data_IF_956814544147
#
_entry.id   IF_956814544147
#
_cell.length_a   1.000
_cell.length_b   1.000
_cell.length_c   1.000
_cell.angle_alpha   90.00
_cell.angle_beta   90.00
_cell.angle_gamma   90.00
#
_symmetry.space_group_name_H-M   'P 1'
#
loop_
_entity.id
_entity.type
_entity.pdbx_description
1 polymer ?
#
# COMPACT_ATOMS: atom_id res chain seq x y z
N UNK A 1 -4.30 -38.89 9.90
CA UNK A 1 -4.81 -39.22 8.76
C UNK A 1 -5.04 -37.92 7.77
N UNK A 2 -3.97 -37.63 7.27
CA UNK A 2 -4.48 -36.18 6.41
C UNK A 2 -4.69 -36.08 5.16
N UNK A 3 -6.03 -35.37 5.02
CA UNK A 3 -6.36 -35.43 3.76
C UNK A 3 -5.57 -34.06 2.71
N UNK A 4 -4.54 -34.63 2.07
CA UNK A 4 -3.97 -33.26 1.24
C UNK A 4 -5.14 -33.25 -0.16
N UNK A 5 -5.23 -32.23 0.13
CA UNK A 5 -6.31 -31.59 -1.28
C UNK A 5 -5.19 -31.88 -2.28
N UNK A 6 -5.06 -32.46 -3.70
CA UNK A 6 -3.99 -32.23 -4.80
C UNK A 6 -5.04 -31.45 -5.62
N UNK A 7 -4.61 -30.37 -6.46
CA UNK A 7 -4.78 -29.45 -7.66
C UNK A 7 -4.02 -29.92 -8.20
N UNK A 8 -4.44 -30.64 -9.46
CA UNK A 8 -4.19 -31.12 -10.66
C UNK A 8 -4.09 -29.95 -11.67
N UNK A 9 -3.79 -29.43 -12.18
CA UNK A 9 -3.79 -28.22 -13.11
C UNK A 9 -3.89 -28.89 -14.72
N UNK A 10 -4.79 -29.14 -15.78
CA UNK A 10 -5.07 -29.58 -16.93
C UNK A 10 -5.28 -28.23 -17.50
N UNK A 11 -4.31 -28.08 -18.61
CA UNK A 11 -3.60 -26.88 -19.86
C UNK A 11 -4.40 -26.24 -20.48
N UNK A 12 -4.06 -24.96 -20.32
CA UNK A 12 -4.36 -23.72 -21.62
C UNK A 12 -5.84 -23.74 -22.53
N UNK A 13 -6.19 -22.88 -22.29
CA UNK A 13 -7.02 -21.79 -22.89
C UNK A 13 -6.83 -20.49 -22.90
N UNK A 14 -6.00 -19.93 -23.98
CA UNK A 14 -5.22 -18.54 -23.99
C UNK A 14 -6.66 -17.35 -23.67
N UNK A 15 -7.04 -16.73 -22.60
CA UNK A 15 -8.15 -15.88 -23.17
C UNK A 15 -6.84 -14.63 -22.63
N UNK A 16 -6.41 -13.68 -23.64
CA UNK A 16 -6.03 -12.33 -23.49
C UNK A 16 -7.21 -11.37 -23.04
N UNK A 17 -7.29 -11.59 -21.46
CA UNK A 17 -8.11 -10.75 -20.89
C UNK A 17 -7.42 -10.06 -19.54
N UNK A 18 -7.30 -9.12 -19.64
CA UNK A 18 -6.63 -8.63 -17.90
C UNK A 18 -7.41 -9.01 -16.88
N UNK A 19 -6.65 -9.68 -16.07
CA UNK A 19 -7.44 -9.93 -14.57
C UNK A 19 -7.74 -8.84 -14.19
N UNK A 20 -8.56 -7.83 -14.54
CA UNK A 20 -9.49 -6.59 -13.57
C UNK A 20 -9.92 -7.51 -12.42
N UNK A 21 -9.95 -7.14 -11.08
CA UNK A 21 -10.66 -7.86 -10.52
C UNK A 21 -10.67 -6.20 -9.88
N UNK A 22 -12.29 -6.06 -10.12
CA UNK A 22 -12.78 -4.73 -9.97
C UNK A 22 -13.00 -4.71 -8.55
N UNK A 23 -13.84 -5.37 -7.70
CA UNK A 23 -14.30 -5.29 -6.45
C UNK A 23 -14.26 -7.04 -5.76
N UNK A 24 -13.81 -7.11 -4.49
CA UNK A 24 -13.79 -8.30 -3.66
C UNK A 24 -14.18 -8.22 -1.93
N UNK A 25 -14.19 -9.34 -1.74
CA UNK A 25 -14.03 -9.31 -0.28
C UNK A 25 -15.36 -9.11 0.37
N UNK A 26 -15.23 -9.14 1.79
CA UNK A 26 -16.14 -9.56 3.01
C UNK A 26 -15.26 -10.79 4.06
N UNK A 27 -14.20 -9.98 4.23
CA UNK A 27 -13.04 -11.31 5.22
C UNK A 27 -14.30 -11.34 5.91
N UNK A 28 -13.53 -12.48 7.39
CA UNK A 28 -13.90 -12.20 8.35
C UNK A 28 -13.55 -11.31 9.41
N UNK A 29 -13.01 -10.01 9.34
CA UNK A 29 -13.14 -8.94 9.55
C UNK A 29 -13.71 -7.13 9.49
N UNK A 30 -14.59 -7.98 8.04
CA UNK A 30 -15.30 -7.11 7.30
C UNK A 30 -14.54 -6.31 6.08
N UNK A 31 -13.39 -6.77 6.15
CA UNK A 31 -12.70 -5.96 4.77
C UNK A 31 -13.16 -6.27 3.78
N UNK A 32 -13.50 -4.99 2.79
CA UNK A 32 -13.95 -5.20 1.58
C UNK A 32 -12.89 -4.52 0.43
N UNK A 33 -12.84 -4.57 -0.62
CA UNK A 33 -11.80 -4.03 -1.67
C UNK A 33 -12.52 -3.41 -2.84
N UNK A 34 -12.05 -2.69 -3.45
CA UNK A 34 -12.93 -1.73 -4.73
C UNK A 34 -11.70 -0.93 -5.27
N UNK A 35 -11.74 -1.13 -6.66
CA UNK A 35 -10.36 -0.18 -7.41
C UNK A 35 -11.42 0.94 -8.36
N UNK A 36 -11.28 1.70 -8.91
CA UNK A 36 -11.52 2.81 -9.78
C UNK A 36 -12.45 2.26 -11.00
N UNK A 37 -12.39 0.99 -11.34
CA UNK A 37 -12.55 0.28 -12.23
C UNK A 37 -14.21 -0.24 -11.84
N UNK A 38 -14.32 -0.37 -10.44
CA UNK A 38 -15.53 -1.06 -9.79
C UNK A 38 -16.74 -0.48 -9.93
N UNK A 39 -17.88 -0.85 -9.31
CA UNK A 39 -19.10 -0.47 -8.92
C UNK A 39 -19.19 0.17 -8.00
N UNK A 40 -19.93 0.86 -7.77
CA UNK A 40 -20.83 1.60 -6.25
C UNK A 40 -20.20 0.53 -4.96
N UNK A 41 -19.79 0.96 -4.02
CA UNK A 41 -18.70 2.30 -3.94
C UNK A 41 -17.87 2.85 -4.75
N UNK A 42 -17.94 3.45 -5.18
CA UNK A 42 -16.57 3.72 -6.79
C UNK A 42 -15.24 4.59 -6.24
N UNK A 43 -14.33 4.24 -6.39
CA UNK A 43 -13.17 5.13 -5.73
C UNK A 43 -12.56 6.15 -6.65
N UNK A 44 -12.45 7.23 -6.33
CA UNK A 44 -12.35 8.58 -7.45
C UNK A 44 -10.56 8.94 -6.68
N UNK A 45 -9.99 9.26 -7.64
CA UNK A 45 -8.68 9.53 -8.05
C UNK A 45 -8.65 10.70 -7.72
N UNK A 46 -8.12 11.70 -6.36
CA UNK A 46 -7.64 13.10 -5.80
C UNK A 46 -6.59 13.06 -5.19
N UNK A 47 -5.10 13.09 -6.09
CA UNK A 47 -3.98 13.30 -5.03
C UNK A 47 -4.07 14.17 -4.67
N UNK A 48 -3.15 14.29 -3.27
CA UNK A 48 -3.13 15.13 -1.91
C UNK A 48 -1.69 15.15 -2.26
N UNK A 49 -0.80 16.19 -2.74
CA UNK A 49 0.49 16.51 -2.86
C UNK A 49 0.70 16.99 -1.44
N UNK A 50 1.98 15.97 -1.00
CA UNK A 50 2.05 16.46 0.48
C UNK A 50 3.97 16.57 0.71
N UNK A 51 4.18 16.70 -0.55
CA UNK A 51 5.63 16.94 -0.35
C UNK A 51 6.13 18.72 0.09
N UNK A 52 5.15 18.79 0.82
CA UNK A 52 6.00 20.14 1.84
C UNK A 52 5.29 19.64 2.88
N UNK A 53 5.16 18.51 2.97
CA UNK A 53 4.92 17.29 4.26
C UNK A 53 6.63 17.16 4.92
N UNK A 54 6.44 16.56 6.17
CA UNK A 54 7.43 16.29 6.99
C UNK A 54 8.37 15.13 6.15
N UNK A 55 9.76 15.23 5.41
CA UNK A 55 10.52 14.08 5.04
C UNK A 55 10.64 12.79 6.06
N UNK A 56 10.88 11.89 5.27
CA UNK A 56 10.66 10.66 6.49
C UNK A 56 12.37 10.29 5.71
N UNK A 57 12.44 9.76 3.99
CA UNK A 57 13.61 9.51 3.67
C UNK A 57 14.05 10.69 2.43
N UNK A 58 15.20 10.58 2.67
CA UNK A 58 15.79 11.52 1.04
C UNK A 58 16.66 10.80 0.22
N UNK A 59 16.61 10.89 -1.24
CA UNK A 59 17.82 10.47 -1.77
C UNK A 59 18.42 9.07 -1.73
N UNK A 60 18.32 8.42 -2.92
CA UNK A 60 19.20 7.39 -2.90
C UNK A 60 19.07 6.22 -1.61
N UNK A 61 17.61 6.54 -0.37
CA UNK A 61 17.40 5.13 0.17
C UNK A 61 16.88 3.82 -0.02
N UNK A 62 17.25 3.26 0.51
CA UNK A 62 16.90 1.41 -0.08
C UNK A 62 17.18 1.15 1.20
N UNK A 63 16.30 -0.55 0.96
CA UNK A 63 15.90 -1.15 2.38
C UNK A 63 15.64 -0.64 3.68
N UNK A 64 15.37 0.18 3.74
CA UNK A 64 15.36 1.65 5.00
C UNK A 64 13.62 1.48 5.62
N UNK A 65 13.37 1.32 7.36
CA UNK A 65 12.45 1.22 7.98
C UNK A 65 12.50 2.17 8.70
N UNK A 66 11.48 3.18 8.74
CA UNK A 66 11.57 4.74 9.51
C UNK A 66 10.39 4.51 10.97
N UNK A 67 10.06 4.86 11.65
CA UNK A 67 9.52 5.17 12.78
C UNK A 67 9.67 4.62 14.16
N UNK A 68 8.72 4.89 15.12
CA UNK A 68 7.44 4.92 14.42
C UNK A 68 7.19 6.30 14.37
N UNK A 69 6.16 6.47 13.63
CA UNK A 69 5.40 7.42 13.34
C UNK A 69 4.23 7.65 13.90
N UNK A 70 3.76 9.09 14.53
CA UNK A 70 2.27 8.98 14.97
C UNK A 70 1.65 9.38 14.44
N UNK A 71 0.09 8.32 14.25
CA UNK A 71 -0.99 8.59 13.43
C UNK A 71 -1.72 9.45 14.77
N UNK A 72 -2.11 10.91 14.17
CA UNK A 72 -3.14 11.50 15.27
C UNK A 72 -4.70 10.70 15.57
N UNK A 73 -5.16 9.96 15.04
CA UNK A 73 -5.97 8.86 15.11
C UNK A 73 -5.79 7.36 15.67
N UNK A 74 -6.77 7.15 15.56
CA UNK A 74 -7.31 5.65 15.80
C UNK A 74 -7.47 4.82 14.81
N UNK A 75 -6.27 3.81 14.43
CA UNK A 75 -6.55 2.94 13.27
C UNK A 75 -6.80 1.09 13.32
N UNK A 76 -8.54 0.91 12.92
CA UNK A 76 -8.82 -0.15 13.49
C UNK A 76 -7.83 -1.12 12.33
N UNK A 77 -7.45 -2.32 12.34
CA UNK A 77 -6.66 -3.27 10.94
C UNK A 77 -6.42 -4.73 11.64
N UNK A 78 -7.87 -5.59 10.73
CA UNK A 78 -7.55 -6.95 11.18
C UNK A 78 -7.89 -6.94 12.96
N UNK A 79 -8.95 -6.44 13.19
CA UNK A 79 -9.24 -6.57 14.84
C UNK A 79 -8.62 -6.13 15.93
N UNK A 80 -7.65 -5.42 15.65
CA UNK A 80 -6.79 -4.74 16.36
C UNK A 80 -6.69 -3.25 15.78
N UNK A 81 -6.66 -2.14 17.12
CA UNK A 81 -6.44 -0.96 16.75
C UNK A 81 -4.73 -0.14 17.40
N UNK A 82 -4.68 0.69 16.43
CA UNK A 82 -3.25 1.40 16.11
C UNK A 82 -3.51 2.49 16.29
N UNK A 83 -2.06 3.09 16.13
CA UNK A 83 -1.94 4.92 16.25
C UNK A 83 -0.99 5.45 15.44
N UNK A 84 0.27 4.50 15.42
CA UNK A 84 1.81 4.16 15.17
C UNK A 84 1.79 3.40 14.09
N UNK A 85 3.01 3.80 13.26
CA UNK A 85 3.56 2.79 12.08
C UNK A 85 4.46 2.81 11.46
N UNK A 86 5.21 1.89 10.86
CA UNK A 86 6.77 2.18 10.33
C UNK A 86 7.11 2.18 9.14
N UNK A 87 7.25 3.16 8.27
CA UNK A 87 7.05 3.01 6.63
C UNK A 87 8.73 2.92 5.74
N UNK A 88 8.12 2.30 5.24
CA UNK A 88 9.52 0.89 4.10
C UNK A 88 9.76 1.54 3.02
N UNK A 89 11.24 1.74 2.58
CA UNK A 89 11.48 2.06 0.87
C UNK A 89 11.01 1.31 -0.11
N UNK A 90 10.61 -0.22 0.33
CA UNK A 90 10.20 -0.87 -0.58
C UNK A 90 8.25 -0.69 -0.66
N UNK A 91 7.95 0.39 -0.15
CA UNK A 91 6.26 0.99 -0.79
C UNK A 91 5.49 -0.20 0.11
N UNK A 92 5.95 -0.32 1.61
CA UNK A 92 4.91 -0.41 2.26
C UNK A 92 4.84 0.25 3.61
N UNK A 93 4.06 -0.04 4.48
CA UNK A 93 3.81 0.72 6.04
C UNK A 93 3.57 -0.64 6.89
N UNK A 94 4.12 -1.00 7.84
CA UNK A 94 3.98 -1.86 9.24
C UNK A 94 3.58 -1.37 10.42
N UNK A 95 2.23 -2.02 11.10
CA UNK A 95 2.00 -1.65 12.31
C UNK A 95 2.78 -2.02 13.78
N UNK A 96 3.65 -2.93 13.24
CA UNK A 96 5.07 -2.94 14.20
C UNK A 96 6.28 -2.93 13.32
N UNK A 97 7.18 -2.50 14.24
CA UNK A 97 8.68 -2.59 13.57
C UNK A 97 9.41 -3.71 12.68
N UNK A 98 10.03 -3.69 11.51
CA UNK A 98 10.16 -4.86 10.76
C UNK A 98 11.15 -4.54 9.66
N UNK A 99 11.78 -5.55 9.38
CA UNK A 99 12.72 -4.97 8.60
C UNK A 99 11.92 -4.76 7.19
N UNK A 100 12.73 -3.71 6.20
CA UNK A 100 12.43 -3.50 5.14
C UNK A 100 12.60 -4.62 4.11
N UNK A 101 11.39 -5.37 3.53
CA UNK A 101 12.11 -6.52 2.43
C UNK A 101 11.33 -6.40 1.57
N UNK A 102 12.21 -6.77 0.58
CA UNK A 102 12.42 -6.50 -0.91
C UNK A 102 11.83 -7.25 -1.70
N UNK A 103 10.60 -8.38 -1.16
CA UNK A 103 9.98 -9.79 -1.78
C UNK A 103 8.82 -9.51 -1.15
N UNK A 104 7.92 -9.06 -2.30
CA UNK A 104 6.47 -9.45 -1.78
C UNK A 104 5.78 -10.80 -1.47
N UNK A 105 5.05 -11.29 -1.08
CA UNK A 105 4.49 -12.40 -1.00
C UNK A 105 3.23 -12.63 -0.94
N UNK A 106 2.51 -13.66 -1.24
CA UNK A 106 1.06 -13.38 -1.35
C UNK A 106 0.14 -13.06 0.25
N UNK A 107 -0.30 -12.37 0.34
CA UNK A 107 -1.48 -11.57 1.43
C UNK A 107 -2.52 -12.73 1.60
N UNK A 108 -3.13 -13.38 2.87
CA UNK A 108 -2.56 -12.91 4.33
C UNK A 108 -0.74 -14.21 4.18
N UNK A 109 0.05 -13.53 4.62
CA UNK A 109 0.80 -14.47 5.04
C UNK A 109 1.71 -14.50 6.46
N UNK A 110 2.05 -15.60 7.29
CA UNK A 110 2.31 -15.46 8.47
C UNK A 110 3.53 -14.90 8.92
N UNK A 111 4.36 -15.00 7.73
CA UNK A 111 5.68 -14.46 8.04
C UNK A 111 5.96 -13.09 8.03
N UNK A 112 7.26 -12.54 8.31
CA UNK A 112 7.48 -10.94 8.51
C UNK A 112 7.86 -10.77 6.83
N UNK A 113 7.17 -9.54 6.31
CA UNK A 113 6.53 -8.70 7.07
C UNK A 113 5.13 -8.94 7.55
N UNK A 114 4.58 -8.65 8.78
CA UNK A 114 3.06 -9.05 8.99
C UNK A 114 2.35 -7.59 9.75
N UNK A 115 1.04 -7.91 9.69
CA UNK A 115 0.51 -6.33 9.91
C UNK A 115 0.71 -4.95 8.98
N UNK A 116 0.81 -5.68 7.45
CA UNK A 116 1.28 -4.33 6.73
C UNK A 116 0.32 -3.76 5.95
N UNK A 117 0.43 -2.40 5.45
CA UNK A 117 -0.50 -2.03 4.13
C UNK A 117 0.36 -1.80 3.32
N UNK A 118 0.10 -2.36 2.08
CA UNK A 118 1.43 -2.88 0.95
C UNK A 118 0.16 -1.68 -0.13
N UNK A 119 0.63 -0.82 -0.52
CA UNK A 119 0.40 -0.01 -1.47
C UNK A 119 0.93 -0.73 -2.88
N UNK A 120 2.64 -0.71 -2.91
CA UNK A 120 2.86 -1.07 -3.75
C UNK A 120 4.20 -2.67 -3.66
N UNK A 121 4.60 -2.24 -2.10
CA UNK A 121 5.65 -3.81 -2.16
C UNK A 121 6.23 -4.28 -3.10
N UNK A 122 7.61 -3.72 -2.67
CA UNK A 122 8.57 -4.14 -4.43
C UNK A 122 10.26 -3.95 -3.80
N UNK A 123 11.30 -4.56 -4.61
CA UNK A 123 12.30 -4.22 -4.70
C UNK A 123 13.00 -2.60 -4.78
N UNK A 124 12.34 -1.39 -4.29
CA UNK A 124 11.96 0.18 -4.58
C UNK A 124 13.21 0.54 -3.70
N UNK A 125 13.76 1.38 -4.19
CA UNK A 125 14.40 2.23 -3.77
C UNK A 125 14.45 3.52 -3.95
N UNK A 126 14.34 5.31 -3.45
CA UNK A 126 14.60 6.54 -3.85
C UNK A 126 15.19 6.48 -4.57
N UNK A 127 15.27 7.18 -5.61
CA UNK A 127 16.13 7.65 -6.95
C UNK A 127 16.77 9.83 -6.36
N UNK A 128 17.66 9.34 -7.39
CA UNK A 128 18.40 11.13 -6.37
C UNK A 128 17.45 11.38 -6.04
N UNK A 129 16.25 12.18 -6.68
CA UNK A 129 15.47 12.98 -6.30
C UNK A 129 14.06 12.24 -6.03
N UNK A 130 14.58 11.62 -5.25
CA UNK A 130 13.15 10.34 -4.82
C UNK A 130 13.32 10.99 -3.20
N UNK A 131 11.74 10.68 -2.62
CA UNK A 131 11.58 11.32 -1.06
C UNK A 131 10.46 10.74 -0.89
N UNK A 132 10.21 10.27 0.42
CA UNK A 132 9.03 9.66 1.36
C UNK A 132 8.89 11.04 2.78
N UNK A 133 7.68 11.13 2.26
CA UNK A 133 6.82 12.37 3.00
C UNK A 133 5.66 11.73 3.91
N UNK A 134 5.33 12.36 5.14
CA UNK A 134 4.06 12.11 5.32
C UNK A 134 3.65 13.24 5.88
N UNK A 135 2.00 13.56 6.30
CA UNK A 135 1.26 14.74 6.61
C UNK A 135 0.00 13.98 7.06
N UNK A 136 -0.70 15.52 8.04
CA UNK A 136 -2.28 15.10 8.53
C UNK A 136 -2.50 16.62 7.88
N UNK A 137 -3.28 16.32 7.35
CA UNK A 137 -4.66 17.52 6.56
C UNK A 137 -6.20 16.94 6.91
N UNK A 138 -6.51 18.06 6.72
CA UNK A 138 -8.21 18.47 7.39
C UNK A 138 -8.25 18.74 9.00
N UNK A 139 -9.26 18.17 9.44
CA UNK A 139 -9.48 19.06 10.94
C UNK A 139 -10.39 17.45 11.66
N UNK A 140 -10.02 17.22 13.17
CA UNK A 140 -11.01 16.34 13.53
C UNK A 140 -12.86 16.68 13.56
N UNK A 141 -13.22 15.52 13.52
CA UNK A 141 -13.37 14.23 13.60
C UNK A 141 -12.71 13.53 12.23
N UNK A 142 -12.72 14.16 11.07
CA UNK A 142 -12.50 14.07 9.23
C UNK A 142 -10.57 13.90 9.01
N UNK A 143 -10.25 14.02 9.77
CA UNK A 143 -8.40 13.62 9.08
C UNK A 143 -8.28 13.20 8.32
N UNK A 144 -6.78 13.28 7.35
CA UNK A 144 -6.47 11.96 7.01
C UNK A 144 -5.00 12.23 6.99
N UNK A 145 -4.42 11.12 7.58
CA UNK A 145 -3.32 10.79 7.37
C UNK A 145 -2.23 10.04 5.86
N UNK A 146 -1.21 10.68 5.67
CA UNK A 146 -0.80 10.32 4.15
C UNK A 146 0.67 10.23 4.46
N UNK A 147 0.99 9.11 3.82
CA UNK A 147 2.11 8.67 3.46
C UNK A 147 2.46 8.65 2.07
N UNK A 148 3.57 9.62 1.50
CA UNK A 148 3.86 9.48 -0.29
C UNK A 148 4.66 8.93 -0.47
N UNK A 149 5.10 8.66 -1.50
CA UNK A 149 6.83 7.92 -1.82
C UNK A 149 6.63 8.50 -3.45
N UNK A 150 7.71 9.75 -3.51
CA UNK A 150 7.77 10.43 -4.80
C UNK A 150 9.33 9.95 -5.52
N UNK A 151 9.23 10.08 -6.74
CA UNK A 151 10.23 9.26 -6.90
C UNK A 151 11.07 8.01 -6.93
N UNK A 152 10.57 7.17 -6.15
CA UNK A 152 10.44 5.74 -6.05
C UNK A 152 11.48 4.87 -7.63
N UNK A 153 12.14 4.10 -7.50
CA UNK A 153 12.62 3.47 -8.77
C UNK A 153 12.78 1.88 -8.14
N UNK A 154 12.29 0.90 -8.88
CA UNK A 154 13.11 -0.33 -8.92
C UNK A 154 14.62 -0.19 -8.46
N UNK A 155 14.99 -1.05 -7.81
CA UNK A 155 16.24 -1.06 -7.00
C UNK A 155 16.79 -2.01 -8.54
N UNK A 156 16.75 -3.11 -9.06
CA UNK A 156 17.51 -3.94 -10.00
C UNK A 156 17.46 -3.36 -11.81
N UNK A 157 16.34 -2.57 -11.75
CA UNK A 157 16.30 -1.87 -13.10
C UNK A 157 15.77 -0.30 -12.87
N UNK A 158 16.72 1.33 -13.08
CA UNK A 158 16.09 2.57 -12.96
C UNK A 158 15.88 2.52 -14.23
N UNK A 159 14.84 2.48 -15.00
CA UNK A 159 14.03 2.87 -16.44
C UNK A 159 13.14 4.24 -15.66
N UNK A 160 12.17 3.87 -15.05
CA UNK A 160 11.17 5.13 -14.46
C UNK A 160 10.93 5.23 -13.23
N UNK A 161 10.37 6.65 -12.46
CA UNK A 161 10.50 6.54 -11.47
C UNK A 161 8.80 6.47 -11.07
N UNK A 162 8.41 6.07 -10.32
CA UNK A 162 7.21 5.83 -9.24
C UNK A 162 6.63 6.70 -8.43
N UNK A 163 5.69 7.25 -8.12
CA UNK A 163 4.70 8.04 -7.19
C UNK A 163 3.34 7.54 -6.97
N UNK A 164 3.74 7.16 -5.75
CA UNK A 164 2.18 6.64 -4.77
C UNK A 164 2.16 7.22 -3.27
N UNK A 165 0.95 7.03 -3.01
CA UNK A 165 0.70 7.20 -2.00
C UNK A 165 -0.11 6.46 -0.69
N UNK A 166 -0.21 6.05 0.37
CA UNK A 166 -0.99 5.85 1.19
C UNK A 166 -1.91 6.60 2.15
N UNK A 167 -3.31 6.73 2.13
CA UNK A 167 -4.09 7.56 2.56
C UNK A 167 -4.80 6.78 3.89
N UNK A 168 -4.54 7.28 5.18
CA UNK A 168 -5.80 6.55 5.88
C UNK A 168 -6.52 7.67 6.48
N UNK A 169 -7.93 7.35 6.66
CA UNK A 169 -9.26 8.05 7.29
C UNK A 169 -9.60 7.74 8.38
N UNK A 170 -9.74 9.10 8.95
CA UNK A 170 -10.05 9.08 11.14
C UNK A 170 -11.40 8.68 10.29
N UNK A 171 -12.23 8.27 11.46
CA UNK A 171 -13.56 7.70 11.96
C UNK A 171 -14.09 6.67 11.00
N UNK A 172 -13.70 6.60 9.74
CA UNK A 172 -14.33 5.82 8.93
C UNK A 172 -13.80 4.41 8.41
N UNK A 173 -12.17 4.31 9.03
CA UNK A 173 -11.30 3.46 8.88
C UNK A 173 -11.03 2.84 7.39
N UNK A 174 -11.22 4.02 6.63
CA UNK A 174 -10.50 3.79 5.29
C UNK A 174 -9.70 3.81 4.59
N UNK A 175 -8.88 2.59 4.28
CA UNK A 175 -7.69 2.76 3.66
C UNK A 175 -7.59 2.66 2.16
N UNK A 176 -7.00 3.96 1.66
CA UNK A 176 -6.83 4.73 0.65
C UNK A 176 -5.43 3.97 -0.36
N UNK A 177 -5.18 4.15 -1.69
CA UNK A 177 -3.86 3.80 -2.31
C UNK A 177 -4.25 4.72 -3.37
N UNK A 178 -3.20 5.65 -3.98
CA UNK A 178 -3.24 6.43 -4.94
C UNK A 178 -1.93 6.14 -5.70
N UNK A 179 -2.16 6.31 -7.47
CA UNK A 179 -0.94 5.77 -7.72
C UNK A 179 -0.93 7.18 -9.04
N UNK A 180 0.11 8.45 -9.18
CA UNK A 180 0.35 9.40 -9.91
C UNK A 180 1.27 9.21 -11.27
N UNK A 181 2.13 8.28 -10.80
CA UNK A 181 3.10 7.07 -12.30
C UNK A 181 2.95 6.26 -11.13
N UNK A 182 2.96 5.62 -12.43
CA UNK A 182 3.07 4.16 -12.23
C UNK A 182 4.15 3.39 -13.61
N UNK A 183 5.01 2.98 -13.47
CA UNK A 183 6.03 2.00 -14.55
C UNK A 183 4.46 1.08 -15.48
N UNK A 184 4.65 1.48 -16.27
CA UNK A 184 3.96 0.41 -17.18
C UNK A 184 2.91 -0.13 -16.93
N UNK A 185 1.93 0.05 -15.88
CA UNK A 185 0.60 -0.45 -15.38
C UNK A 185 -0.75 0.30 -14.91
N UNK A 186 -1.62 0.45 -15.40
CA UNK A 186 -2.68 0.99 -15.29
C UNK A 186 -3.11 1.01 -13.98
N UNK A 187 -2.77 0.91 -12.99
CA UNK A 187 -3.33 0.50 -11.62
C UNK A 187 -3.90 1.66 -10.86
N UNK A 188 -5.14 2.12 -11.11
CA UNK A 188 -5.47 3.20 -10.87
C UNK A 188 -6.55 3.10 -9.58
N UNK A 189 -5.38 3.34 -8.19
CA UNK A 189 -6.41 3.16 -7.12
C UNK A 189 -6.88 1.93 -6.41
N UNK A 190 -6.29 0.90 -5.63
CA UNK A 190 -7.05 -0.17 -5.08
C UNK A 190 -7.26 1.12 -3.51
N UNK A 191 -8.73 0.19 -2.83
CA UNK A 191 -8.82 0.78 -1.72
C UNK A 191 -9.26 -0.61 -0.94
N UNK A 192 -8.80 -0.37 0.32
CA UNK A 192 -9.55 -1.75 1.16
C UNK A 192 -9.79 -1.15 2.36
N UNK A 193 -11.22 -1.11 3.02
CA UNK A 193 -12.06 -1.10 3.52
C UNK A 193 -12.57 -1.48 4.78
#
# INVERSE_FOLDING_TARGET
MVRRIKFTIYAFVIFSGSLFANQGGNDTFGYMWTDSKGTTPKVSYNWIDIRDGNPIFTTNKDDSMAGPLTIPFNVSFYGATFNQIYVSTNGFVAFQNAASFPVNSDIPFTNAPDSIIAPYWDDLKASALGNVYYKTVGTSPNRKFIVQWDNFEYKTFADSTITFQLILFEHSNLIKFQYNNTHGDSLTGIYAT
#
